data_IF_981865950877
#
_entry.id   IF_981865950877
#
_cell.length_a   1.000
_cell.length_b   1.000
_cell.length_c   1.000
_cell.angle_alpha   90.00
_cell.angle_beta   90.00
_cell.angle_gamma   90.00
#
_symmetry.space_group_name_H-M   'P 1'
#
loop_
_entity.id
_entity.type
_entity.pdbx_description
1 polymer ?
#
# COMPACT_ATOMS: atom_id res chain seq x y z
N UNK A 1 -5.95 5.97 -15.30
CA UNK A 1 -6.62 5.47 -14.09
C UNK A 1 -7.71 4.09 -14.38
N UNK A 2 -7.19 3.33 -13.62
CA UNK A 2 -7.43 2.14 -14.28
C UNK A 2 -9.85 2.23 -13.51
N UNK A 3 -10.69 3.13 -13.70
CA UNK A 3 -11.80 3.52 -13.88
C UNK A 3 -12.59 3.16 -12.46
N UNK A 4 -12.12 2.88 -11.48
CA UNK A 4 -12.63 2.57 -10.07
C UNK A 4 -13.13 4.41 -9.82
N UNK A 5 -14.51 3.93 -8.92
CA UNK A 5 -14.95 4.85 -8.31
C UNK A 5 -14.16 5.43 -7.00
N UNK A 6 -13.46 7.00 -7.50
CA UNK A 6 -12.97 7.42 -6.15
C UNK A 6 -13.36 7.66 -4.76
N UNK A 7 -13.44 7.12 -3.52
CA UNK A 7 -14.15 7.07 -2.77
C UNK A 7 -13.48 8.11 -1.40
N UNK A 8 -14.29 8.89 -1.10
CA UNK A 8 -13.72 10.18 -0.23
C UNK A 8 -13.80 9.81 1.76
N UNK A 9 -15.23 9.01 1.80
CA UNK A 9 -15.48 8.70 3.26
C UNK A 9 -14.39 8.07 3.83
N UNK A 10 -13.55 6.68 3.45
CA UNK A 10 -12.33 6.70 4.74
C UNK A 10 -11.48 7.72 4.49
N UNK A 11 -11.27 9.10 3.84
CA UNK A 11 -10.32 9.94 4.24
C UNK A 11 -11.06 11.09 4.90
N UNK A 12 -12.29 11.38 4.63
CA UNK A 12 -12.94 12.03 5.67
C UNK A 12 -12.95 11.22 7.21
N UNK A 13 -12.87 10.27 7.04
CA UNK A 13 -12.86 9.58 8.78
C UNK A 13 -11.71 9.44 9.29
N UNK A 14 -10.81 9.85 8.46
CA UNK A 14 -9.22 10.43 9.29
C UNK A 14 -8.61 11.48 9.52
N UNK A 15 -9.82 12.27 8.44
CA UNK A 15 -9.21 13.64 7.97
C UNK A 15 -9.00 14.62 9.53
N UNK A 16 -9.28 14.70 10.77
CA UNK A 16 -9.10 15.18 11.98
C UNK A 16 -8.26 14.76 12.56
N UNK A 17 -7.55 13.36 12.57
CA UNK A 17 -6.89 12.52 13.72
C UNK A 17 -5.55 12.63 12.70
N UNK A 18 -5.27 12.50 11.36
CA UNK A 18 -3.97 12.54 10.54
C UNK A 18 -2.98 13.15 10.37
N UNK A 19 -3.38 14.47 10.49
CA UNK A 19 -2.08 15.24 11.34
C UNK A 19 -1.78 15.90 12.44
N UNK A 20 -2.90 15.93 13.56
CA UNK A 20 -2.27 15.63 14.73
C UNK A 20 -1.03 14.88 15.29
N UNK A 21 -1.35 13.77 14.66
CA UNK A 21 -0.95 11.79 14.66
C UNK A 21 0.40 12.20 14.47
N UNK A 22 0.73 13.07 13.50
CA UNK A 22 1.81 13.40 12.53
C UNK A 22 2.57 14.38 13.48
N UNK A 23 2.36 15.45 13.46
CA UNK A 23 2.60 16.38 14.10
C UNK A 23 3.37 15.92 15.74
N UNK A 24 2.66 15.31 16.13
CA UNK A 24 2.92 14.59 17.37
C UNK A 24 3.58 13.16 17.45
N UNK A 25 4.29 12.66 16.66
CA UNK A 25 4.81 11.43 16.41
C UNK A 25 5.68 11.31 17.48
N UNK A 26 7.19 12.15 17.87
CA UNK A 26 7.81 12.23 19.03
C UNK A 26 6.99 11.79 19.94
N UNK A 27 5.97 12.45 20.31
CA UNK A 27 5.29 12.15 21.88
C UNK A 27 4.79 10.90 21.73
N UNK A 28 4.16 10.44 20.79
CA UNK A 28 3.97 8.85 20.62
C UNK A 28 5.11 8.01 21.11
N UNK A 29 5.77 8.33 20.60
CA UNK A 29 7.31 7.33 20.91
C UNK A 29 7.65 7.21 22.45
N UNK A 30 7.57 8.96 23.23
CA UNK A 30 7.76 8.92 24.43
C UNK A 30 6.93 8.19 25.51
N UNK A 31 5.41 7.99 24.72
CA UNK A 31 4.39 7.22 25.40
C UNK A 31 3.33 7.94 25.88
N UNK A 32 2.98 9.24 25.25
CA UNK A 32 2.04 10.23 25.05
C UNK A 32 0.57 9.58 25.38
N UNK A 33 -0.14 9.20 26.12
CA UNK A 33 -1.37 8.54 26.37
C UNK A 33 -2.51 9.08 25.20
N UNK A 34 -2.68 10.54 25.30
CA UNK A 34 -3.83 11.61 24.42
C UNK A 34 -2.80 10.92 22.98
N UNK A 35 -1.65 11.36 22.55
CA UNK A 35 -1.24 10.70 21.37
C UNK A 35 -1.92 9.39 21.00
N UNK A 36 -1.37 8.53 22.01
CA UNK A 36 -1.54 6.81 21.98
C UNK A 36 -3.24 6.45 21.86
N UNK A 37 -4.40 7.17 22.40
CA UNK A 37 -5.71 7.28 22.44
C UNK A 37 -6.16 7.73 20.91
N UNK A 38 -5.37 9.05 20.54
CA UNK A 38 -5.62 9.26 19.02
C UNK A 38 -5.24 8.31 17.53
N UNK A 39 -3.66 7.64 18.16
CA UNK A 39 -3.50 6.35 16.91
C UNK A 39 -4.32 5.16 17.25
N UNK A 40 -4.94 4.91 18.13
CA UNK A 40 -6.13 3.48 18.78
C UNK A 40 -7.10 4.14 17.50
N UNK A 41 -7.51 5.31 17.68
CA UNK A 41 -8.80 5.96 17.11
C UNK A 41 -8.90 5.62 15.38
N UNK A 42 -7.51 6.20 15.09
CA UNK A 42 -7.16 6.45 13.78
C UNK A 42 -7.21 4.93 12.94
N UNK A 43 -6.48 3.97 13.95
CA UNK A 43 -6.72 2.51 13.13
C UNK A 43 -8.15 1.92 13.27
N UNK A 44 -8.89 2.53 14.16
CA UNK A 44 -10.26 1.69 14.35
C UNK A 44 -10.79 2.51 13.04
N UNK A 45 -10.66 3.69 13.24
CA UNK A 45 -11.55 4.49 11.78
C UNK A 45 -11.19 4.08 10.32
N UNK A 46 -10.10 3.77 10.25
CA UNK A 46 -9.27 2.86 8.80
C UNK A 46 -9.50 1.86 8.56
N UNK A 47 -9.74 0.97 9.61
CA UNK A 47 -10.51 -0.48 9.71
C UNK A 47 -12.48 -0.13 9.38
N UNK A 48 -12.95 0.88 9.44
CA UNK A 48 -13.99 1.11 9.31
C UNK A 48 -14.22 1.46 7.79
N UNK A 49 -12.92 2.20 7.46
CA UNK A 49 -13.50 3.02 6.13
C UNK A 49 -13.08 1.86 5.07
N UNK A 50 -12.30 0.49 5.04
CA UNK A 50 -11.99 -0.84 4.60
C UNK A 50 -13.48 -1.67 4.97
N UNK A 51 -13.69 -1.76 5.75
CA UNK A 51 -15.04 -2.48 6.17
C UNK A 51 -16.57 -1.57 4.99
N UNK A 52 -16.15 -0.59 5.10
CA UNK A 52 -17.69 0.39 4.33
C UNK A 52 -17.03 -0.01 2.70
N UNK A 53 -15.91 0.14 2.24
CA UNK A 53 -15.85 0.04 0.95
C UNK A 53 -15.44 -1.17 0.56
N UNK A 54 -15.44 -2.60 1.23
CA UNK A 54 -15.65 -3.66 0.95
C UNK A 54 -14.10 -4.42 0.41
N UNK A 55 -13.24 -3.63 0.45
CA UNK A 55 -11.65 -3.86 0.30
C UNK A 55 -10.48 -2.91 1.11
N UNK A 56 -9.29 -3.35 1.10
CA UNK A 56 -8.13 -2.75 1.46
C UNK A 56 -7.57 -1.59 1.00
N UNK A 57 -8.13 -0.95 0.03
CA UNK A 57 -7.55 -0.12 -0.67
C UNK A 57 -7.29 1.44 0.35
N UNK A 58 -8.16 1.24 1.35
CA UNK A 58 -8.27 2.32 2.14
C UNK A 58 -7.34 2.77 3.03
N UNK A 59 -6.44 1.46 3.48
CA UNK A 59 -5.51 1.04 4.40
C UNK A 59 -4.37 0.51 3.68
N UNK A 60 -4.40 -0.13 2.34
CA UNK A 60 -2.94 -0.67 1.82
C UNK A 60 -2.81 -0.30 0.48
N UNK A 61 -1.85 0.48 0.18
CA UNK A 61 -2.22 0.24 -1.33
C UNK A 61 -0.20 -0.37 -2.13
N UNK A 62 0.22 0.88 -2.65
CA UNK A 62 1.58 0.22 -3.23
C UNK A 62 2.63 0.21 -2.14
N UNK A 63 2.59 0.28 -1.09
CA UNK A 63 3.73 0.30 0.47
C UNK A 63 3.48 -1.37 0.50
N UNK A 64 1.80 -1.30 0.68
CA UNK A 64 1.79 -3.15 0.92
C UNK A 64 2.35 -3.67 -0.41
N UNK A 65 2.23 -3.19 -1.23
CA UNK A 65 2.43 -3.97 -2.71
C UNK A 65 3.81 -4.77 -2.90
N UNK A 66 4.64 -3.52 -2.68
CA UNK A 66 6.24 -3.66 -2.48
C UNK A 66 6.57 -5.01 -1.15
N UNK A 67 6.03 -4.36 -0.03
CA UNK A 67 5.64 -5.34 0.98
C UNK A 67 5.64 -6.90 0.70
N UNK A 68 4.57 -7.06 -0.02
CA UNK A 68 3.99 -8.57 0.24
C UNK A 68 5.06 -8.99 -1.03
N UNK A 69 6.09 -8.49 -2.11
CA UNK A 69 6.63 -8.85 -3.08
C UNK A 69 8.03 -9.35 -2.47
N UNK A 70 8.57 -8.62 -1.50
CA UNK A 70 9.59 -9.02 -0.59
C UNK A 70 9.13 -10.39 -0.20
N UNK A 71 7.92 -10.31 0.63
CA UNK A 71 7.72 -11.80 1.09
C UNK A 71 7.79 -12.86 0.22
N UNK A 72 7.11 -12.98 -1.14
CA UNK A 72 6.79 -13.56 -1.36
C UNK A 72 8.42 -14.05 -2.58
N UNK A 73 9.19 -13.46 -1.99
CA UNK A 73 10.74 -13.36 -2.77
C UNK A 73 11.90 -13.75 -1.48
N UNK A 74 11.81 -13.32 -0.33
CA UNK A 74 12.40 -13.59 0.95
C UNK A 74 12.86 -14.75 0.51
N UNK A 75 14.36 -14.47 1.09
CA UNK A 75 14.98 -16.09 1.40
C UNK A 75 14.29 -16.80 2.68
N UNK A 76 14.55 -17.62 2.97
CA UNK A 76 13.62 -18.78 3.97
C UNK A 76 14.31 -18.46 5.18
N UNK A 77 16.06 -18.11 4.93
CA UNK A 77 16.98 -17.66 6.29
C UNK A 77 16.64 -16.11 6.09
N UNK A 78 15.87 -15.24 6.06
CA UNK A 78 15.73 -13.96 6.42
C UNK A 78 15.00 -14.11 7.87
N UNK A 79 15.91 -13.11 8.34
CA UNK A 79 15.26 -12.44 9.41
C UNK A 79 13.83 -12.23 9.72
N UNK A 80 12.73 -13.08 10.90
CA UNK A 80 11.72 -12.63 10.45
C UNK A 80 11.80 -10.92 11.59
N UNK A 81 10.78 -10.07 10.56
CA UNK A 81 10.60 -8.89 10.52
C UNK A 81 8.75 -8.39 10.83
N UNK A 82 8.82 -8.04 11.46
CA UNK A 82 7.46 -7.83 11.71
C UNK A 82 6.88 -6.76 10.46
N UNK A 83 5.42 -6.90 9.87
CA UNK A 83 4.86 -6.55 9.38
C UNK A 83 4.87 -4.63 9.06
N UNK A 84 4.67 -4.47 10.21
CA UNK A 84 4.69 -2.77 10.52
C UNK A 84 5.93 -2.33 10.10
N UNK A 85 7.03 -2.97 10.45
CA UNK A 85 8.88 -2.08 10.35
C UNK A 85 8.71 -2.26 8.65
N UNK A 86 8.25 -3.26 7.99
CA UNK A 86 8.61 -3.41 6.59
C UNK A 86 7.77 -2.58 5.81
N UNK A 87 6.05 -2.36 6.04
CA UNK A 87 5.80 -1.53 5.30
C UNK A 87 5.58 -0.23 5.63
N UNK A 88 6.57 -0.03 7.28
CA UNK A 88 7.09 1.54 6.91
C UNK A 88 8.22 1.67 6.20
N UNK A 89 8.97 0.91 6.11
CA UNK A 89 10.22 1.43 5.01
C UNK A 89 9.75 1.19 3.59
N UNK A 90 8.43 0.48 3.27
CA UNK A 90 8.15 0.63 2.16
C UNK A 90 7.36 1.46 1.89
N UNK A 91 6.56 2.27 2.60
CA UNK A 91 6.09 3.47 2.38
C UNK A 91 7.33 4.64 2.29
N UNK A 92 8.61 4.41 2.88
CA UNK A 92 9.51 5.71 2.41
C UNK A 92 9.79 5.17 1.47
N UNK A 93 9.56 4.26 0.39
CA UNK A 93 10.12 4.18 -1.23
C UNK A 93 9.04 4.68 -1.92
N UNK A 94 7.73 4.22 -1.43
CA UNK A 94 6.15 4.99 -2.24
C UNK A 94 6.74 6.30 -2.10
N UNK A 95 6.43 7.02 -1.28
CA UNK A 95 6.67 8.53 -0.86
C UNK A 95 7.56 9.27 -2.10
N UNK A 96 8.91 8.54 -1.68
CA UNK A 96 9.68 8.82 -2.75
C UNK A 96 9.34 8.94 -4.59
N UNK A 97 8.76 7.72 -4.46
CA UNK A 97 7.73 7.42 -5.60
C UNK A 97 6.85 8.47 -5.91
N UNK A 98 6.41 8.26 -5.88
CA UNK A 98 4.74 9.91 -5.54
C UNK A 98 5.59 10.83 -5.59
N UNK A 99 6.58 11.42 -4.79
CA UNK A 99 7.20 12.96 -4.71
C UNK A 99 7.80 13.02 -6.52
N UNK A 100 8.04 12.00 -7.04
CA UNK A 100 8.83 12.13 -8.16
C UNK A 100 8.10 11.90 -9.56
N UNK A 101 6.60 11.00 -9.52
CA UNK A 101 5.73 11.49 -10.39
C UNK A 101 5.04 12.51 -10.38
N UNK A 102 4.65 13.56 -9.13
CA UNK A 102 4.18 14.41 -9.13
C UNK A 102 4.60 15.78 -9.30
N UNK A 103 6.36 15.19 -8.98
CA UNK A 103 7.34 16.52 -9.54
C UNK A 103 7.44 16.88 -11.09
N UNK A 104 7.43 15.87 -11.94
CA UNK A 104 7.63 15.83 -13.27
C UNK A 104 6.62 15.05 -14.00
N UNK A 105 6.10 15.56 -15.18
CA UNK A 105 5.57 15.10 -16.17
C UNK A 105 5.60 13.30 -16.49
N UNK A 106 5.04 12.61 -15.81
CA UNK A 106 5.66 11.08 -16.08
C UNK A 106 5.03 10.66 -17.45
N UNK A 107 5.43 10.27 -18.45
CA UNK A 107 5.42 9.45 -19.24
C UNK A 107 4.75 7.91 -19.46
N UNK A 108 3.66 8.05 -19.70
CA UNK A 108 2.83 6.52 -19.51
C UNK A 108 3.07 5.42 -20.87
N UNK A 109 3.59 4.49 -20.56
CA UNK A 109 4.24 3.67 -21.83
C UNK A 109 3.10 2.28 -21.49
N UNK A 110 2.54 2.24 -22.99
CA UNK A 110 1.83 0.48 -23.12
C UNK A 110 2.82 -0.51 -22.33
N UNK A 111 2.03 -1.32 -21.20
CA UNK A 111 1.97 -2.46 -20.94
C UNK A 111 2.58 -3.30 -22.35
N UNK A 112 3.83 -4.11 -22.40
CA UNK A 112 4.13 -5.00 -23.23
C UNK A 112 4.21 -6.56 -22.53
N UNK A 113 4.31 -6.37 -21.30
CA UNK A 113 4.53 -7.94 -20.39
C UNK A 113 3.44 -8.80 -21.41
N UNK A 114 3.60 -10.56 -21.28
CA UNK A 114 3.16 -11.34 -21.32
C UNK A 114 2.75 -12.19 -20.21
N UNK A 115 1.86 -13.01 -20.75
CA UNK A 115 1.44 -14.42 -19.94
C UNK A 115 2.89 -15.49 -20.06
N UNK A 116 3.45 -15.68 -20.85
CA UNK A 116 4.92 -16.36 -20.97
C UNK A 116 6.15 -15.63 -19.85
N UNK A 117 5.82 -14.39 -19.61
CA UNK A 117 6.85 -13.92 -18.63
C UNK A 117 6.32 -14.29 -17.35
N UNK A 118 4.92 -13.64 -17.02
CA UNK A 118 4.71 -13.79 -15.83
C UNK A 118 5.09 -15.30 -15.45
N UNK A 119 4.70 -16.29 -16.39
CA UNK A 119 4.91 -18.37 -15.67
C UNK A 119 6.33 -18.19 -15.59
N UNK A 120 7.03 -17.64 -16.10
CA UNK A 120 8.27 -17.77 -16.36
C UNK A 120 9.28 -17.36 -15.02
N UNK A 121 8.33 -15.90 -14.75
CA UNK A 121 8.82 -15.16 -13.02
C UNK A 121 7.99 -16.14 -11.94
N UNK A 122 6.80 -16.37 -11.75
CA UNK A 122 5.90 -17.20 -11.03
C UNK A 122 5.98 -18.31 -10.78
N UNK A 123 6.30 -18.94 -11.80
CA UNK A 123 5.50 -20.55 -11.90
C UNK A 123 4.83 -20.80 -12.59
N UNK A 124 4.34 -21.79 -13.25
CA UNK A 124 3.53 -22.23 -14.59
C UNK A 124 1.97 -21.42 -13.98
N UNK A 125 1.19 -22.04 -12.72
CA UNK A 125 0.05 -21.83 -12.04
C UNK A 125 -0.40 -20.35 -11.63
N UNK A 126 0.83 -19.83 -10.70
CA UNK A 126 0.99 -18.47 -9.79
C UNK A 126 0.73 -17.84 -11.00
N UNK A 127 1.62 -17.67 -11.75
CA UNK A 127 2.01 -16.97 -13.45
C UNK A 127 1.16 -16.83 -14.31
N UNK A 128 -0.04 -17.72 -14.64
CA UNK A 128 -1.18 -17.55 -14.96
C UNK A 128 -2.66 -16.99 -14.79
N UNK A 129 -2.51 -17.79 -13.08
CA UNK A 129 -3.62 -16.70 -12.36
C UNK A 129 -3.33 -14.80 -12.16
N UNK A 130 -1.55 -14.94 -11.55
CA UNK A 130 -1.70 -13.18 -11.63
C UNK A 130 -1.62 -12.72 -13.17
N UNK A 131 -1.78 -13.37 -14.14
CA UNK A 131 -1.78 -12.80 -15.56
C UNK A 131 -2.97 -12.13 -16.01
N UNK A 132 -4.22 -13.69 -15.67
CA UNK A 132 -5.52 -13.65 -15.60
C UNK A 132 -5.95 -12.06 -14.78
N UNK A 133 -5.56 -11.17 -13.53
CA UNK A 133 -5.75 -10.67 -12.59
C UNK A 133 -5.10 -9.35 -13.55
N UNK A 134 -3.97 -9.07 -13.86
CA UNK A 134 -3.01 -8.37 -14.86
C UNK A 134 -3.40 -7.83 -15.99
N UNK A 135 -3.66 -8.92 -16.77
CA UNK A 135 -3.81 -8.63 -17.99
C UNK A 135 -5.65 -7.82 -18.09
N UNK A 136 -6.46 -7.43 -17.09
CA UNK A 136 -7.80 -6.62 -17.14
C UNK A 136 -7.82 -5.68 -16.93
N UNK A 137 -6.21 -5.36 -16.40
CA UNK A 137 -6.16 -4.16 -15.45
C UNK A 137 -5.21 -3.06 -16.60
N UNK A 138 -3.97 -4.21 -17.47
CA UNK A 138 -3.18 -3.43 -17.87
C UNK A 138 -3.55 -2.12 -18.98
N UNK A 139 -2.41 -0.98 -19.59
CA UNK A 139 -2.65 0.20 -20.30
C UNK A 139 -1.89 -0.35 -21.52
N UNK A 140 -2.49 -0.76 -22.49
CA UNK A 140 -2.40 -1.14 -23.62
C UNK A 140 -2.12 0.12 -24.98
#
# INVERSE_FOLDING_TARGET
>A
MFGGPFRELPFDLLANDETPLFDHAADLVAGDLEVMERLVRTLVLAGFGTAIIGNSQPASQGEHLISHYIDMFADAARPLIFHGEQVGVTTLSMVRLQERMLGERPTIRADISTEAEFKARYGEELGASCWAEFAQKRMT
#
